data_IF_810480697635
#
_entry.id   IF_810480697635
#
_cell.length_a   1.000
_cell.length_b   1.000
_cell.length_c   1.000
_cell.angle_alpha   90.00
_cell.angle_beta   90.00
_cell.angle_gamma   90.00
#
_symmetry.space_group_name_H-M   'P 1'
#
loop_
_entity.id
_entity.type
_entity.pdbx_description
1 polymer ?
#
# COMPACT_ATOMS: atom_id res chain seq x y z
N UNK A 1 -19.51 -17.18 2.82
CA UNK A 1 -20.13 -15.50 2.82
C UNK A 1 -19.21 -14.43 2.67
N UNK A 2 -18.88 -13.60 1.38
CA UNK A 2 -18.16 -12.53 1.45
C UNK A 2 -19.28 -11.05 1.71
N UNK A 3 -18.33 -10.32 2.79
CA UNK A 3 -19.23 -9.17 3.13
C UNK A 3 -18.62 -8.20 2.29
N UNK A 4 -19.39 -6.95 1.69
CA UNK A 4 -19.03 -5.99 1.41
C UNK A 4 -17.85 -5.47 2.51
N UNK A 5 -16.73 -4.36 2.34
CA UNK A 5 -15.90 -3.67 3.20
C UNK A 5 -15.49 -2.67 2.39
N UNK A 6 -15.71 -1.58 3.04
CA UNK A 6 -15.66 -0.39 2.74
C UNK A 6 -13.33 -0.05 2.99
N UNK A 7 -13.01 0.53 2.03
CA UNK A 7 -11.19 0.88 1.75
C UNK A 7 -11.33 2.33 1.61
N UNK A 8 -10.98 3.14 2.66
CA UNK A 8 -10.58 4.44 1.96
C UNK A 8 -9.08 4.83 1.92
N UNK A 9 -8.83 5.15 0.65
CA UNK A 9 -7.86 4.85 -0.39
C UNK A 9 -7.26 6.85 -0.71
N UNK A 10 -6.22 6.99 -0.28
CA UNK A 10 -5.65 8.39 -0.78
C UNK A 10 -4.24 7.70 -2.08
N UNK A 11 -4.77 8.76 -3.01
CA UNK A 11 -3.88 8.15 -4.24
C UNK A 11 -2.48 9.25 -4.07
N UNK A 12 -1.76 9.01 -4.86
CA UNK A 12 -0.56 9.89 -4.73
C UNK A 12 -1.04 11.31 -5.44
N UNK A 13 -2.31 11.74 -6.29
CA UNK A 13 -2.09 13.32 -6.16
C UNK A 13 -2.80 13.95 -5.35
N UNK A 14 -3.19 12.97 -4.11
CA UNK A 14 -3.90 14.01 -3.04
C UNK A 14 -5.62 13.28 -2.80
N UNK A 15 -6.04 12.75 -3.89
CA UNK A 15 -7.07 12.69 -3.98
C UNK A 15 -7.51 11.50 -3.02
N UNK A 16 -8.37 11.80 -2.25
CA UNK A 16 -9.17 10.53 -1.13
C UNK A 16 -10.53 9.95 -2.31
N UNK A 17 -10.84 8.59 -1.86
CA UNK A 17 -11.68 8.00 -2.59
C UNK A 17 -11.87 6.64 -2.00
N UNK A 18 -13.25 6.58 -2.14
CA UNK A 18 -13.96 5.05 -1.03
C UNK A 18 -13.82 3.96 -2.59
N UNK A 19 -13.02 2.73 -1.86
CA UNK A 19 -13.20 1.42 -2.18
C UNK A 19 -14.27 0.48 -1.84
N UNK A 20 -15.30 0.08 -2.70
CA UNK A 20 -15.65 -1.21 -1.95
C UNK A 20 -15.36 -2.28 -2.61
N UNK A 21 -15.40 -3.43 -1.64
CA UNK A 21 -14.61 -4.45 -2.44
C UNK A 21 -15.27 -5.94 -1.23
N UNK A 22 -15.26 -6.95 -1.99
CA UNK A 22 -15.18 -8.29 -0.78
C UNK A 22 -14.25 -8.21 0.37
N UNK A 23 -14.57 -8.36 1.71
CA UNK A 23 -13.67 -8.50 2.81
C UNK A 23 -12.88 -9.90 2.67
N UNK A 24 -11.47 -10.01 2.74
CA UNK A 24 -10.70 -11.14 2.27
C UNK A 24 -9.99 -11.02 1.04
N UNK A 25 -10.67 -9.88 0.14
CA UNK A 25 -10.37 -9.73 -1.34
C UNK A 25 -8.65 -8.88 -1.34
N UNK A 26 -7.97 -9.49 -2.32
CA UNK A 26 -6.15 -8.97 -2.33
C UNK A 26 -6.95 -7.44 -2.93
N UNK A 27 -5.71 -6.84 -1.49
CA UNK A 27 -6.26 -5.45 -1.86
C UNK A 27 -5.60 -5.01 -3.32
N UNK A 28 -4.65 -5.71 -3.80
CA UNK A 28 -3.94 -4.94 -5.21
C UNK A 28 -5.25 -5.30 -6.17
N UNK A 29 -5.59 -6.25 -6.45
CA UNK A 29 -6.64 -6.19 -7.07
C UNK A 29 -8.07 -5.65 -7.16
N UNK A 30 -8.60 -5.34 -5.95
CA UNK A 30 -9.48 -4.24 -5.49
C UNK A 30 -9.35 -2.97 -5.70
N UNK A 31 -7.99 -2.50 -5.44
CA UNK A 31 -7.30 -1.29 -6.25
C UNK A 31 -7.74 -1.13 -7.44
N UNK A 32 -7.18 -2.40 -8.55
CA UNK A 32 -7.15 -2.43 -10.09
C UNK A 32 -8.14 -2.36 -10.78
N UNK A 33 -9.73 -2.85 -9.49
CA UNK A 33 -10.79 -3.04 -10.23
C UNK A 33 -11.38 -1.96 -10.29
N UNK A 34 -10.95 -1.27 -9.40
CA UNK A 34 -11.50 0.47 -8.78
C UNK A 34 -10.53 1.66 -9.70
N UNK A 35 -9.99 0.88 -10.65
CA UNK A 35 -9.02 1.78 -11.75
C UNK A 35 -7.92 2.50 -11.09
N UNK A 36 -7.94 2.39 -9.49
CA UNK A 36 -6.12 3.09 -8.92
C UNK A 36 -5.01 2.28 -9.14
N UNK A 37 -4.53 2.46 -9.74
CA UNK A 37 -3.42 1.25 -9.71
C UNK A 37 -2.09 1.40 -8.96
N UNK A 38 -1.96 0.50 -7.72
CA UNK A 38 -0.89 1.18 -7.33
C UNK A 38 0.51 1.07 -7.64
N UNK A 39 0.66 0.67 -9.08
CA UNK A 39 2.26 0.84 -9.57
C UNK A 39 2.05 2.06 -10.55
N UNK A 40 2.96 2.52 -10.31
CA UNK A 40 4.23 3.81 -10.77
C UNK A 40 3.88 3.60 -12.82
N UNK A 41 3.81 4.46 -13.15
CA UNK A 41 3.16 4.67 -14.77
C UNK A 41 3.93 3.65 -15.62
N UNK A 42 5.39 3.44 -15.11
CA UNK A 42 6.11 2.10 -15.78
C UNK A 42 5.92 0.90 -15.04
N UNK A 43 5.57 0.92 -13.95
CA UNK A 43 5.29 -0.57 -13.50
C UNK A 43 4.26 -1.46 -14.23
N UNK A 44 3.16 -0.94 -14.82
CA UNK A 44 1.76 -1.02 -14.80
C UNK A 44 2.43 -2.92 -15.98
N UNK A 45 3.07 -2.33 -16.96
CA UNK A 45 3.32 -4.04 -17.71
C UNK A 45 4.52 -4.45 -16.95
N UNK A 46 5.44 -3.66 -15.80
CA UNK A 46 6.76 -4.93 -15.70
C UNK A 46 6.44 -4.58 -13.98
N UNK A 47 5.55 -5.97 -14.00
CA UNK A 47 5.21 -6.25 -12.07
C UNK A 47 5.07 -7.70 -12.10
N UNK A 48 5.63 -8.33 -10.71
CA UNK A 48 5.40 -9.62 -10.43
C UNK A 48 4.18 -10.66 -10.46
N UNK A 49 3.01 -9.34 -10.94
CA UNK A 49 1.46 -10.20 -11.15
C UNK A 49 1.29 -10.73 -9.76
N UNK A 50 1.96 -9.79 -8.12
CA UNK A 50 1.18 -9.99 -7.32
C UNK A 50 1.97 -11.46 -6.12
N UNK A 51 3.20 -11.48 -6.89
CA UNK A 51 4.05 -12.77 -6.04
C UNK A 51 4.72 -12.14 -5.01
N UNK A 52 4.75 -10.74 -4.11
CA UNK A 52 5.73 -10.17 -3.50
C UNK A 52 6.88 -9.96 -3.97
N UNK A 53 7.30 -9.58 -5.34
CA UNK A 53 8.87 -9.55 -5.21
C UNK A 53 9.52 -8.71 -6.21
N UNK A 54 8.35 -8.03 -6.42
CA UNK A 54 9.10 -6.79 -7.37
C UNK A 54 8.77 -5.31 -6.57
N UNK A 55 7.99 -5.11 -4.89
CA UNK A 55 7.57 -4.05 -4.10
C UNK A 55 6.83 -2.97 -5.21
N UNK A 56 6.54 -3.14 -6.59
CA UNK A 56 6.00 -2.07 -6.71
C UNK A 56 4.28 -1.73 -6.89
N UNK A 57 4.14 -2.44 -5.83
CA UNK A 57 2.52 -3.03 -5.28
C UNK A 57 2.55 -2.21 -3.66
N UNK A 58 3.65 -0.99 -2.92
CA UNK A 58 3.76 -0.81 -2.28
C UNK A 58 2.63 0.21 -1.79
N UNK A 59 2.15 -0.30 -0.62
CA UNK A 59 0.85 1.10 -0.10
C UNK A 59 1.52 1.14 1.46
N UNK A 60 1.15 2.35 1.84
CA UNK A 60 1.02 2.82 3.16
C UNK A 60 -0.26 2.85 3.84
N UNK A 61 -0.22 1.80 4.98
CA UNK A 61 -1.61 1.70 5.99
C UNK A 61 -1.30 3.05 6.70
N UNK A 62 -2.62 3.74 6.75
CA UNK A 62 -2.82 5.03 7.67
C UNK A 62 -3.03 4.01 8.70
N UNK A 63 -2.79 4.36 9.91
CA UNK A 63 -3.83 3.84 11.21
C UNK A 63 -4.86 4.88 11.37
N UNK A 64 -6.16 3.57 11.62
CA UNK A 64 -7.15 4.03 11.59
C UNK A 64 -7.72 3.16 13.08
N UNK A 65 -8.90 3.84 13.69
CA UNK A 65 -8.80 3.97 15.12
C UNK A 65 -8.97 2.35 15.61
N UNK A 66 -9.05 2.22 16.90
CA UNK A 66 -8.96 0.71 17.78
C UNK A 66 -8.68 -0.58 17.19
N UNK A 67 -7.48 -1.20 17.89
CA UNK A 67 -6.64 -2.36 17.44
C UNK A 67 -7.61 -4.15 18.18
N UNK A 68 -7.87 -4.83 17.42
CA UNK A 68 -8.59 -6.04 17.44
C UNK A 68 -7.71 -7.01 16.27
N UNK A 69 -6.27 -6.71 16.45
CA UNK A 69 -5.27 -7.59 16.11
C UNK A 69 -4.02 -6.96 16.32
N UNK A 70 -3.04 -7.42 17.01
CA UNK A 70 -1.31 -7.26 17.16
C UNK A 70 -0.71 -7.56 16.29
N UNK A 71 -1.05 -7.71 15.06
CA UNK A 71 -0.14 -7.61 13.96
C UNK A 71 0.00 -5.91 13.01
N UNK A 72 -1.05 -5.75 13.62
CA UNK A 72 -1.21 -4.08 13.10
C UNK A 72 -0.05 -3.20 13.67
N UNK A 73 0.16 -3.25 14.96
CA UNK A 73 1.00 -2.69 15.88
C UNK A 73 2.27 -2.29 15.07
N UNK A 74 2.86 -3.26 14.46
CA UNK A 74 4.17 -3.38 13.91
C UNK A 74 4.32 -2.60 12.80
N UNK A 75 3.14 -2.33 11.86
CA UNK A 75 3.55 -1.77 10.62
C UNK A 75 2.92 -0.05 11.11
N UNK A 76 2.61 0.16 12.19
CA UNK A 76 1.95 1.30 12.78
C UNK A 76 3.28 1.47 13.11
N UNK A 77 4.16 1.14 13.90
CA UNK A 77 5.35 1.86 14.45
C UNK A 77 6.85 1.96 13.85
N UNK A 78 6.93 1.49 12.60
CA UNK A 78 8.04 1.78 11.72
C UNK A 78 7.43 2.25 9.77
N UNK A 79 6.50 2.77 9.51
CA UNK A 79 6.17 2.99 8.45
C UNK A 79 6.81 2.78 7.12
N UNK A 80 7.01 1.03 7.37
CA UNK A 80 7.34 0.17 6.05
C UNK A 80 6.28 -0.09 5.14
N UNK A 81 6.40 -0.13 3.62
CA UNK A 81 5.37 0.14 2.65
C UNK A 81 5.05 -1.37 2.71
N UNK A 82 3.26 -1.48 3.22
CA UNK A 82 3.58 -3.14 2.35
C UNK A 82 2.75 -3.61 1.06
N UNK A 83 3.04 -4.81 0.68
CA UNK A 83 2.50 -4.73 -0.40
C UNK A 83 1.57 -5.21 -0.44
N UNK A 84 0.23 -4.26 -1.34
CA UNK A 84 -1.19 -4.62 -1.46
C UNK A 84 -1.39 -5.47 -2.20
N UNK A 85 -0.45 -6.65 -3.13
CA UNK A 85 -0.67 -7.78 -3.13
C UNK A 85 -0.55 -8.91 -2.31
N UNK A 86 0.17 -8.68 -0.88
CA UNK A 86 0.30 -9.72 0.00
C UNK A 86 -0.86 -8.88 1.24
N UNK A 87 -1.79 -8.28 1.16
CA UNK A 87 -3.02 -7.45 2.01
C UNK A 87 -3.75 -8.11 1.70
N UNK A 88 -4.86 -8.37 2.40
CA UNK A 88 -5.88 -8.57 2.41
C UNK A 88 -7.53 -7.62 3.03
N UNK A 89 -8.29 -7.37 2.14
CA UNK A 89 -9.35 -6.20 2.12
C UNK A 89 -10.11 -6.52 4.09
N UNK A 90 -9.54 -5.42 4.43
CA UNK A 90 -10.65 -5.52 5.78
C UNK A 90 -11.66 -4.43 5.79
N UNK A 91 -12.87 -4.33 6.35
CA UNK A 91 -13.89 -2.77 6.37
C UNK A 91 -13.01 -1.79 7.57
N UNK A 92 -13.21 -0.61 7.28
CA UNK A 92 -12.62 0.43 7.81
C UNK A 92 -11.09 0.58 7.45
N UNK A 93 -10.05 -0.16 6.62
CA UNK A 93 -9.22 -0.16 6.27
C UNK A 93 -8.54 1.08 5.74
N UNK A 94 -7.71 2.14 5.92
CA UNK A 94 -7.20 3.22 5.32
C UNK A 94 -6.18 2.88 4.46
N UNK A 95 -5.75 3.61 3.43
CA UNK A 95 -4.29 3.10 2.54
C UNK A 95 -3.80 4.18 2.12
N UNK A 96 -2.55 4.58 1.55
CA UNK A 96 -1.92 5.62 0.85
C UNK A 96 -1.52 4.55 -0.28
N UNK A 97 -1.75 5.51 -1.21
CA UNK A 97 -1.05 4.49 -2.34
C UNK A 97 0.32 6.08 -2.30
N UNK A 98 1.54 5.34 -3.00
CA UNK A 98 2.41 5.54 -2.99
C UNK A 98 3.24 6.27 -4.56
N UNK A 99 3.73 7.25 -4.21
CA UNK A 99 4.66 7.64 -5.79
C UNK A 99 5.77 6.80 -5.60
N UNK A 100 5.89 6.51 -7.05
CA UNK A 100 7.06 5.60 -7.15
C UNK A 100 8.45 6.53 -7.27
N UNK A 101 8.30 7.50 -7.24
CA UNK A 101 9.25 8.41 -7.64
C UNK A 101 10.15 8.53 -6.42
N UNK A 102 9.38 8.34 -5.45
CA UNK A 102 9.77 9.01 -3.59
C UNK A 102 10.87 7.67 -2.87
N UNK A 103 9.88 6.31 -3.69
CA UNK A 103 10.82 5.62 -2.91
C UNK A 103 12.10 4.89 -3.36
N UNK A 104 13.06 5.92 -3.40
CA UNK A 104 14.68 5.78 -3.90
C UNK A 104 15.57 7.04 -3.17
N UNK A 105 14.84 8.14 -2.48
CA UNK A 105 16.10 8.64 -2.01
C UNK A 105 16.56 7.80 -0.95
N UNK A 106 18.05 7.22 -1.27
CA UNK A 106 19.17 6.85 -0.31
C UNK A 106 19.21 8.26 0.53
N UNK A 107 19.12 8.74 1.82
CA UNK A 107 20.08 9.47 2.57
C UNK A 107 21.39 8.71 2.59
N UNK A 108 22.42 9.28 1.79
CA UNK A 108 23.50 9.44 1.90
C UNK A 108 24.18 9.62 3.20
N UNK A 109 23.76 8.88 4.10
CA UNK A 109 25.10 9.15 5.60
C UNK A 109 26.15 9.81 5.11
N UNK A 110 26.17 10.87 5.25
CA UNK A 110 27.30 11.52 4.82
C UNK A 110 28.82 10.97 5.74
N UNK A 111 28.44 9.84 5.65
CA UNK A 111 30.14 9.18 6.10
C UNK A 111 31.26 10.13 5.80
N UNK A 112 32.03 11.36 6.35
CA UNK A 112 33.13 11.42 5.36
C UNK A 112 34.17 10.86 5.79
N UNK A 113 34.94 10.51 4.56
CA UNK A 113 36.34 10.22 4.65
C UNK A 113 37.15 10.87 3.46
N UNK A 114 38.72 11.04 4.23
CA UNK A 114 39.47 11.33 3.64
C UNK A 114 39.90 12.83 3.04
N UNK A 115 40.45 13.95 3.31
CA UNK A 115 41.78 13.78 3.46
C UNK A 115 42.78 14.81 4.21
#
# INVERSE_FOLDING_TARGET
MSYPATVTVETPDGEVREVVADEGAVLRDALLDAGISPHGRYARRLNCGGRGLCATCGVRLAAAPDPDHWHDDLADRFGYPRLSCQLRVRDGMRVQVLDKRVWGGRETDGGSDER
#
